data_IF_641672978380
#
_entry.id   IF_641672978380
#
_cell.length_a   1.000
_cell.length_b   1.000
_cell.length_c   1.000
_cell.angle_alpha   90.00
_cell.angle_beta   90.00
_cell.angle_gamma   90.00
#
_symmetry.space_group_name_H-M   'P 1'
#
loop_
_entity.id
_entity.type
_entity.pdbx_description
1 polymer ?
#
# COMPACT_ATOMS: atom_id res chain seq x y z
N UNK A 1 -7.95 13.53 12.96
CA UNK A 1 -7.72 12.16 12.37
C UNK A 1 -6.91 11.61 11.34
N UNK A 2 -6.45 10.43 11.71
CA UNK A 2 -5.42 10.13 10.84
C UNK A 2 -6.41 9.17 9.13
N UNK A 3 -5.74 9.73 8.05
CA UNK A 3 -6.13 9.46 7.09
C UNK A 3 -5.99 7.75 6.75
N UNK A 4 -7.19 7.50 6.21
CA UNK A 4 -7.63 5.95 6.04
C UNK A 4 -6.70 5.97 4.73
N UNK A 5 -5.83 4.65 4.48
CA UNK A 5 -5.19 4.54 3.20
C UNK A 5 -5.29 3.02 3.12
N UNK A 6 -5.39 2.34 1.79
CA UNK A 6 -4.13 1.43 1.72
C UNK A 6 -2.98 1.44 1.06
N UNK A 7 -1.40 1.34 0.93
CA UNK A 7 -0.64 1.58 0.65
C UNK A 7 -0.42 -0.26 -0.41
N UNK A 8 0.08 0.33 -1.33
CA UNK A 8 0.43 -0.81 -2.35
C UNK A 8 1.49 -1.59 -1.98
N UNK A 9 1.69 -2.63 -2.13
CA UNK A 9 3.10 -3.56 -3.00
C UNK A 9 4.15 -2.27 -3.41
N UNK A 10 4.22 -1.84 -4.57
CA UNK A 10 5.31 -1.11 -5.63
C UNK A 10 5.78 0.07 -4.39
N UNK A 11 4.49 0.73 -3.93
CA UNK A 11 4.80 2.30 -3.00
C UNK A 11 5.72 1.33 -1.52
N UNK A 12 5.75 0.46 -0.98
CA UNK A 12 6.11 -0.30 0.32
C UNK A 12 7.73 -0.81 -0.27
N UNK A 13 8.01 -0.89 -1.56
CA UNK A 13 9.24 -1.43 -2.24
C UNK A 13 10.02 -0.72 -2.25
N UNK A 14 9.32 0.16 -3.30
CA UNK A 14 10.20 1.24 -3.91
C UNK A 14 10.77 2.37 -2.50
N UNK A 15 10.03 2.49 -1.24
CA UNK A 15 10.63 3.36 -0.57
C UNK A 15 11.27 1.96 0.57
N UNK A 16 11.33 1.28 0.49
CA UNK A 16 12.66 0.12 0.71
C UNK A 16 13.76 0.26 0.31
N UNK A 17 13.78 0.06 -0.93
CA UNK A 17 15.08 0.47 -2.01
C UNK A 17 15.51 1.73 -2.08
N UNK A 18 15.08 2.97 -2.64
CA UNK A 18 14.88 4.11 -2.22
C UNK A 18 15.00 4.76 -0.47
N UNK A 19 16.44 4.84 -0.42
CA UNK A 19 16.54 5.51 1.16
C UNK A 19 15.96 6.87 1.53
N UNK A 20 15.12 7.63 0.65
CA UNK A 20 14.64 9.08 0.22
C UNK A 20 13.47 8.84 -0.68
N UNK A 21 12.66 9.74 -0.71
CA UNK A 21 12.19 10.05 -1.63
C UNK A 21 10.72 10.10 -1.53
N UNK A 22 9.52 10.25 -2.22
CA UNK A 22 7.69 9.57 -1.92
C UNK A 22 7.80 8.81 -1.06
N UNK A 23 7.91 7.95 -1.74
CA UNK A 23 7.44 6.41 -1.28
C UNK A 23 8.16 6.01 0.10
N UNK A 24 9.13 6.61 0.25
CA UNK A 24 9.94 6.49 2.30
C UNK A 24 9.05 7.13 2.70
N UNK A 25 8.87 8.51 2.26
CA UNK A 25 8.17 9.43 3.02
C UNK A 25 6.81 8.67 3.39
N UNK A 26 5.79 8.37 2.33
CA UNK A 26 4.74 7.80 2.88
C UNK A 26 4.89 7.05 3.74
N UNK A 27 5.64 5.82 4.09
CA UNK A 27 5.64 4.89 5.19
C UNK A 27 6.27 5.22 5.90
N UNK A 28 7.07 6.21 6.39
CA UNK A 28 7.55 7.01 7.69
C UNK A 28 6.09 7.93 7.84
N UNK A 29 5.34 8.45 7.08
CA UNK A 29 3.90 9.01 7.71
C UNK A 29 2.91 8.43 8.55
N UNK A 30 2.82 6.90 7.95
CA UNK A 30 2.35 5.69 8.44
C UNK A 30 2.64 5.62 9.67
N UNK A 31 4.09 5.56 10.04
CA UNK A 31 4.96 5.11 11.28
C UNK A 31 4.71 5.99 12.13
N UNK A 32 4.36 7.73 11.29
CA UNK A 32 4.19 8.96 12.50
C UNK A 32 2.58 8.93 13.37
N UNK A 33 1.78 8.04 12.38
CA UNK A 33 0.37 7.93 12.52
C UNK A 33 -0.66 9.09 11.56
N UNK A 34 0.17 10.02 10.76
CA UNK A 34 -0.30 10.90 9.61
C UNK A 34 -1.45 10.31 9.15
N UNK A 35 -0.61 8.83 8.79
CA UNK A 35 -1.68 8.45 7.46
C UNK A 35 -1.74 6.79 8.31
N UNK A 36 -3.19 6.80 8.33
CA UNK A 36 -3.65 4.97 9.04
C UNK A 36 -3.69 3.85 7.65
N UNK A 37 -2.36 3.07 8.12
CA UNK A 37 -2.58 2.25 6.74
C UNK A 37 -3.37 0.89 7.48
N UNK A 38 -4.62 0.81 6.24
CA UNK A 38 -4.98 -0.42 6.46
C UNK A 38 -4.79 -1.76 5.61
N UNK A 39 -4.43 -3.01 6.02
CA UNK A 39 -4.05 -4.27 5.17
C UNK A 39 -4.85 -5.66 5.38
N UNK A 40 -5.21 -5.88 4.31
CA UNK A 40 -5.82 -7.19 4.06
C UNK A 40 -4.82 -8.76 3.95
N UNK A 41 -5.54 -9.82 4.43
CA UNK A 41 -4.27 -10.89 4.06
C UNK A 41 -3.84 -11.06 2.84
N UNK A 42 -4.43 -10.85 1.81
CA UNK A 42 -3.76 -10.88 0.27
C UNK A 42 -2.79 -10.10 0.19
N UNK A 43 -2.73 -9.04 0.78
CA UNK A 43 -2.06 -7.70 0.62
C UNK A 43 -0.29 -8.04 1.42
N UNK A 44 -1.34 -8.45 2.81
CA UNK A 44 0.38 -9.20 3.52
C UNK A 44 0.94 -10.14 2.91
N UNK A 45 0.46 -11.42 2.70
CA UNK A 45 1.57 -11.97 2.09
C UNK A 45 2.28 -11.69 0.87
N UNK A 46 1.58 -10.84 -0.45
CA UNK A 46 2.47 -10.07 -1.29
C UNK A 46 3.21 -9.38 -0.29
N UNK A 47 3.25 -8.35 0.36
CA UNK A 47 4.35 -7.97 0.85
C UNK A 47 5.58 -9.44 1.72
N UNK A 48 4.71 -10.16 2.46
CA UNK A 48 5.95 -11.30 2.80
C UNK A 48 6.54 -12.06 1.70
N UNK A 49 5.84 -12.33 0.19
CA UNK A 49 6.39 -12.84 -0.30
C UNK A 49 7.52 -11.70 -1.40
N UNK A 50 6.80 -10.95 -1.78
CA UNK A 50 7.92 -9.66 -2.53
C UNK A 50 9.33 -10.07 -1.38
N UNK A 51 9.57 -9.25 -0.42
CA UNK A 51 10.33 -9.23 0.84
C UNK A 51 11.22 -10.18 0.86
N UNK A 52 11.14 -11.45 1.15
CA UNK A 52 11.50 -12.83 0.60
C UNK A 52 12.24 -13.44 -0.63
N UNK A 53 11.45 -12.47 -2.14
CA UNK A 53 13.25 -12.64 -3.07
C UNK A 53 14.30 -12.02 -2.47
N UNK A 54 14.93 -12.73 -3.52
CA UNK A 54 16.71 -12.21 -3.52
C UNK A 54 17.14 -11.00 -3.63
N UNK A 55 16.56 -11.06 -5.48
CA UNK A 55 16.64 -9.91 -6.10
C UNK A 55 16.50 -8.08 -5.53
N UNK A 56 14.87 -8.75 -4.21
CA UNK A 56 15.00 -7.67 -3.55
C UNK A 56 15.55 -7.28 -2.41
N UNK A 57 15.92 -8.13 -1.80
CA UNK A 57 16.98 -8.09 -0.32
C UNK A 57 18.25 -7.44 -1.30
N UNK A 58 18.60 -7.67 -2.57
CA UNK A 58 19.58 -7.17 -3.41
C UNK A 58 19.35 -5.81 -3.50
N UNK A 59 18.77 -5.52 -3.83
CA UNK A 59 18.02 -4.02 -4.13
C UNK A 59 18.07 -3.12 -3.21
N UNK A 60 17.65 -3.66 -1.88
CA UNK A 60 17.36 -2.47 -0.85
C UNK A 60 19.14 -3.12 0.63
N UNK A 61 19.77 -3.78 -0.15
CA UNK A 61 21.14 -3.75 0.43
C UNK A 61 20.66 -4.38 2.03
N UNK A 62 19.76 -5.12 2.43
CA UNK A 62 19.31 -5.85 3.45
C UNK A 62 19.12 -7.16 3.32
N UNK A 63 18.92 -7.75 4.52
CA UNK A 63 19.28 -9.59 4.79
C UNK A 63 17.46 -9.78 4.93
N UNK A 64 17.13 -10.86 4.92
CA UNK A 64 15.59 -11.54 5.04
C UNK A 64 15.09 -11.12 6.36
N UNK A 65 15.98 -11.11 7.45
CA UNK A 65 15.44 -11.01 8.26
C UNK A 65 15.54 -9.30 8.90
N UNK A 66 15.86 -8.76 8.40
CA UNK A 66 15.65 -6.98 8.41
C UNK A 66 14.15 -6.32 7.82
N UNK A 67 14.43 -7.10 6.68
CA UNK A 67 13.41 -6.60 5.73
C UNK A 67 11.85 -7.27 6.79
N UNK A 68 12.35 -8.44 7.30
CA UNK A 68 10.92 -9.01 8.08
C UNK A 68 10.34 -8.09 9.19
N UNK A 69 11.74 -7.72 9.90
CA UNK A 69 11.60 -6.87 11.36
C UNK A 69 10.59 -5.60 10.87
N UNK A 70 11.27 -5.57 9.54
CA UNK A 70 10.59 -3.61 9.15
C UNK A 70 8.92 -4.03 9.06
N UNK A 71 8.83 -5.26 8.66
CA UNK A 71 7.40 -5.82 7.90
C UNK A 71 6.83 -6.09 9.11
N UNK A 72 7.28 -6.36 10.34
CA UNK A 72 6.63 -6.47 11.49
C UNK A 72 6.15 -5.23 12.27
N UNK A 73 7.05 -4.57 12.36
CA UNK A 73 7.68 -3.31 12.76
C UNK A 73 5.95 -1.99 12.09
N UNK A 74 5.87 -2.48 10.00
CA UNK A 74 5.21 -1.46 9.87
C UNK A 74 3.36 -2.14 9.94
N UNK A 75 3.94 -3.92 9.88
CA UNK A 75 2.12 -4.38 10.44
C UNK A 75 1.56 -3.94 12.03
N UNK A 76 2.54 -3.52 12.72
CA UNK A 76 1.86 -2.66 13.91
C UNK A 76 1.08 -1.39 13.86
N UNK A 77 1.36 -0.89 12.97
CA UNK A 77 0.74 0.29 12.38
C UNK A 77 0.01 0.06 11.70
N UNK A 78 -0.38 -0.80 11.65
CA UNK A 78 -1.49 -1.19 10.02
C UNK A 78 -3.11 -1.87 10.89
N UNK A 79 -4.06 -0.98 10.47
CA UNK A 79 -5.28 -1.81 10.98
C UNK A 79 -5.60 -2.97 9.77
N UNK A 80 -5.45 -4.12 10.78
CA UNK A 80 -6.56 -5.30 9.39
C UNK A 80 -8.01 -5.43 9.67
N UNK A 81 -7.82 -5.72 8.34
CA UNK A 81 -9.09 -5.62 7.46
C UNK A 81 -9.36 -7.00 7.20
N UNK A 82 -10.62 -7.95 7.32
CA UNK A 82 -10.91 -9.39 6.44
C UNK A 82 -11.87 -9.25 5.75
N UNK A 83 -11.27 -8.72 4.27
CA UNK A 83 -12.23 -8.21 3.04
C UNK A 83 -12.90 -9.47 2.47
N UNK A 84 -13.73 -9.84 2.81
CA UNK A 84 -14.50 -10.78 2.21
C UNK A 84 -14.20 -11.15 0.42
N UNK A 85 -14.06 -11.64 0.05
CA UNK A 85 -13.31 -11.87 -1.52
C UNK A 85 -14.55 -12.04 -2.20
N UNK A 86 -15.68 -11.15 -2.55
CA UNK A 86 -17.02 -11.30 -2.87
C UNK A 86 -17.32 -10.90 -4.16
N UNK A 87 -16.65 -10.04 -4.70
CA UNK A 87 -16.76 -8.93 -5.97
C UNK A 87 -15.52 -8.80 -6.35
N UNK A 88 -15.26 -8.79 -7.80
CA UNK A 88 -14.26 -8.81 -8.17
C UNK A 88 -14.21 -8.11 -9.45
N UNK A 89 -14.29 -6.18 -9.40
CA UNK A 89 -14.44 -5.19 -10.58
C UNK A 89 -12.97 -5.91 -11.59
N UNK A 90 -13.25 -5.73 -12.94
CA UNK A 90 -12.55 -6.57 -13.65
C UNK A 90 -11.20 -5.65 -13.74
N UNK A 91 -10.98 -5.27 -13.54
CA UNK A 91 -9.36 -4.43 -13.24
C UNK A 91 -8.38 -5.21 -14.47
N UNK A 92 -7.64 -3.88 -15.21
CA UNK A 92 -6.00 -4.27 -16.31
C UNK A 92 -5.56 -5.72 -15.70
N UNK A 93 -5.16 -5.71 -14.25
CA UNK A 93 -4.44 -6.54 -13.50
C UNK A 93 -5.53 -7.19 -12.66
N UNK A 94 -5.77 -8.44 -12.53
CA UNK A 94 -6.65 -8.97 -11.87
C UNK A 94 -5.85 -9.05 -10.19
N UNK A 95 -5.07 -9.34 -10.75
CA UNK A 95 -4.42 -9.29 -8.95
C UNK A 95 -4.34 -7.70 -8.31
N UNK A 96 -4.68 -6.70 -8.79
CA UNK A 96 -4.69 -5.49 -8.06
C UNK A 96 -6.26 -5.49 -7.22
N UNK A 97 -7.43 -6.85 -8.08
CA UNK A 97 -8.46 -6.42 -7.47
C UNK A 97 -8.57 -6.26 -5.81
N UNK A 98 -7.82 -7.13 -5.18
CA UNK A 98 -7.67 -7.06 -3.68
C UNK A 98 -7.42 -5.93 -3.35
N UNK A 99 -7.01 -5.05 -3.72
CA UNK A 99 -6.37 -3.44 -3.00
C UNK A 99 -7.76 -3.09 -3.13
N UNK A 100 -8.38 -2.84 -4.45
CA UNK A 100 -9.61 -1.79 -4.34
C UNK A 100 -11.01 -2.37 -3.57
N UNK A 101 -11.21 -3.85 -3.21
CA UNK A 101 -11.89 -4.48 -2.54
C UNK A 101 -11.20 -4.31 -0.77
N UNK A 102 -10.41 -4.30 -0.48
CA UNK A 102 -9.64 -3.95 0.79
C UNK A 102 -9.77 -2.18 1.10
N UNK A 103 -9.78 -1.59 0.18
CA UNK A 103 -10.10 0.04 0.03
C UNK A 103 -11.37 0.00 0.09
N UNK A 104 -12.56 -0.57 -0.26
CA UNK A 104 -13.86 -0.58 0.16
C UNK A 104 -14.22 -0.87 1.71
N UNK A 105 -13.58 -2.06 2.00
CA UNK A 105 -13.72 -2.56 3.54
C UNK A 105 -13.53 -1.94 4.29
N UNK A 106 -12.21 -1.15 4.01
CA UNK A 106 -11.60 -0.07 5.30
C UNK A 106 -12.16 0.90 5.13
N UNK A 107 -13.04 1.43 3.91
CA UNK A 107 -12.98 3.03 4.09
C UNK A 107 -11.84 3.71 3.76
N UNK A 108 -11.32 3.24 3.26
CA UNK A 108 -10.42 4.52 3.23
C UNK A 108 -10.28 5.64 1.83
N UNK A 109 -9.78 6.40 2.46
CA UNK A 109 -10.26 7.62 1.88
C UNK A 109 -8.81 7.53 0.36
N UNK A 110 -7.79 6.98 0.22
CA UNK A 110 -6.65 6.91 -0.45
C UNK A 110 -5.87 5.28 -0.79
N UNK A 111 -5.96 4.82 -2.36
CA UNK A 111 -4.75 3.43 -2.83
C UNK A 111 -3.60 4.67 -2.87
N UNK A 112 -2.67 4.38 -2.24
CA UNK A 112 -1.44 5.17 -2.52
C UNK A 112 -0.60 3.51 -3.85
N UNK A 113 -0.31 4.43 -4.77
CA UNK A 113 0.00 3.32 -5.99
C UNK A 113 1.26 4.16 -6.61
N UNK A 114 2.04 3.57 -7.47
CA UNK A 114 3.13 3.91 -8.29
C UNK A 114 2.33 3.98 -9.87
N UNK A 115 1.60 2.76 -9.76
CA UNK A 115 0.75 2.43 -10.95
C UNK A 115 -0.88 2.80 -11.51
N UNK A 116 -1.10 3.97 -10.79
CA UNK A 116 -2.11 4.99 -11.23
C UNK A 116 -3.35 4.42 -11.92
N UNK A 117 -2.44 4.24 -13.46
CA UNK A 117 -3.00 4.27 -14.55
C UNK A 117 -3.87 2.28 -14.43
N UNK A 118 -3.29 1.83 -13.66
CA UNK A 118 -3.84 0.33 -13.46
C UNK A 118 -5.54 0.47 -13.23
N UNK A 119 -5.45 1.52 -12.03
CA UNK A 119 -6.70 1.84 -11.46
C UNK A 119 -7.56 2.94 -12.25
N UNK A 120 -7.34 3.28 -13.68
CA UNK A 120 -8.05 4.35 -14.17
C UNK A 120 -9.36 3.73 -14.84
N UNK A 121 -9.86 2.30 -14.64
CA UNK A 121 -11.23 2.32 -14.76
C UNK A 121 -12.61 3.32 -14.36
N UNK A 122 -13.74 3.91 -15.26
CA UNK A 122 -14.86 4.55 -14.93
C UNK A 122 -15.12 4.03 -13.76
N UNK A 123 -15.30 2.64 -13.65
CA UNK A 123 -16.30 2.20 -12.61
C UNK A 123 -15.85 2.48 -11.28
N UNK A 124 -14.84 2.39 -11.15
CA UNK A 124 -14.02 2.95 -9.99
C UNK A 124 -13.63 4.04 -9.42
N UNK A 125 -13.82 5.10 -9.75
CA UNK A 125 -13.77 6.40 -9.50
C UNK A 125 -15.13 6.64 -8.47
N UNK A 126 -16.09 5.71 -8.50
CA UNK A 126 -17.30 6.02 -7.67
C UNK A 126 -17.55 5.26 -6.43
N UNK A 127 -16.69 4.72 -5.58
CA UNK A 127 -16.79 4.04 -4.74
C UNK A 127 -16.04 4.56 -3.39
N UNK A 128 -15.90 5.50 -3.62
CA UNK A 128 -15.55 6.43 -2.54
C UNK A 128 -14.34 6.45 -2.20
N UNK A 129 -13.37 6.09 -2.88
CA UNK A 129 -11.65 6.03 -2.30
C UNK A 129 -10.95 6.71 -3.84
N UNK A 130 -9.99 7.42 -3.53
CA UNK A 130 -9.53 8.19 -4.62
C UNK A 130 -7.82 7.34 -4.74
N UNK A 131 -7.42 6.96 -6.41
CA UNK A 131 -6.04 6.38 -6.45
C UNK A 131 -4.84 7.60 -6.62
N UNK A 132 -4.19 7.76 -5.91
CA UNK A 132 -3.00 8.49 -5.69
C UNK A 132 -1.72 7.88 -5.78
N UNK A 133 -1.17 8.56 -6.28
CA UNK A 133 0.98 8.45 -6.78
C UNK A 133 1.22 9.33 -4.56
N UNK A 134 2.63 8.44 -4.08
CA UNK A 134 3.21 8.79 -3.03
C UNK A 134 3.09 10.73 -3.03
N UNK A 135 3.46 11.37 -4.19
CA UNK A 135 3.61 12.74 -4.30
C UNK A 135 2.31 13.39 -3.93
N UNK A 136 1.67 13.00 -4.83
CA UNK A 136 0.19 13.43 -4.33
C UNK A 136 -0.03 13.44 -2.88
N UNK A 137 -0.38 12.58 -2.24
CA UNK A 137 -1.18 12.08 -1.12
C UNK A 137 0.18 12.65 0.19
N UNK A 138 1.50 13.17 -0.50
CA UNK A 138 1.98 13.82 0.78
C UNK A 138 1.98 15.37 0.40
N UNK A 139 1.66 15.64 -0.94
CA UNK A 139 0.98 17.18 -0.86
C UNK A 139 -0.40 17.52 -0.39
N UNK A 140 -1.04 16.88 -0.23
CA UNK A 140 -2.36 16.89 0.56
C UNK A 140 -2.16 16.76 2.08
N UNK A 141 -0.91 15.96 2.96
CA UNK A 141 -0.72 16.33 3.84
C UNK A 141 -0.16 17.39 4.10
N UNK A 142 0.20 18.50 3.50
CA UNK A 142 1.00 19.77 3.74
C UNK A 142 0.01 20.84 3.53
N UNK A 143 -1.14 20.54 3.15
CA UNK A 143 -2.43 21.71 3.20
C UNK A 143 -3.33 21.41 4.47
#
# INVERSE_FOLDING_TARGET
MAIRVVVDTNVLVAGLIGGKGPNREVLRRCLQGDLQPFVGNALYLEYQDLLNRPKIQALCNQTSVALQEFLDGFAQVCTAIDARYLWRPNLKDEADNHLVELAIAARAAYIITNNVSDFAHAELKRLGYEVVTPEQILRLLKS
#
